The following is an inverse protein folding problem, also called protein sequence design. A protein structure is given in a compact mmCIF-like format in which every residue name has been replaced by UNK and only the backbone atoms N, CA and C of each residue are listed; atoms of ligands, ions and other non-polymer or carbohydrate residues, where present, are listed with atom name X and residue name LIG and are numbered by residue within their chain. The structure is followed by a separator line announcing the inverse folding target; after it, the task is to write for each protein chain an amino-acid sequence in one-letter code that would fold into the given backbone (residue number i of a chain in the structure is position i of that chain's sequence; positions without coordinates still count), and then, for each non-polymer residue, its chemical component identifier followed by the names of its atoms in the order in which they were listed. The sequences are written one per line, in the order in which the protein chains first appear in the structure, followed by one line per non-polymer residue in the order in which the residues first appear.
data_IF_278553880870
#
_entry.id   IF_278553880870
#
_cell.length_a   1.000
_cell.length_b   1.000
_cell.length_c   1.000
_cell.angle_alpha   90.00
_cell.angle_beta   90.00
_cell.angle_gamma   90.00
#
_symmetry.space_group_name_H-M   'P 1'
#
loop_
_entity.id
_entity.type
_entity.pdbx_description
1 polymer ?
#
# COMPACT_ATOMS: atom_id res chain seq x y z
N UNK A 1 -22.60 33.45 30.71
CA UNK A 1 -23.38 34.04 29.47
C UNK A 1 -22.77 33.85 28.14
N UNK A 2 -23.50 32.43 27.46
CA UNK A 2 -22.99 32.22 25.90
C UNK A 2 -23.89 33.15 25.50
N UNK A 3 -24.14 33.62 24.31
CA UNK A 3 -24.84 33.29 22.70
C UNK A 3 -24.41 32.86 21.49
N UNK A 4 -25.08 31.31 21.97
CA UNK A 4 -25.16 30.90 19.76
C UNK A 4 -24.88 31.60 19.01
N UNK A 5 -24.70 30.52 17.90
CA UNK A 5 -24.74 30.16 16.80
C UNK A 5 -24.58 31.13 15.54
N UNK A 6 -23.59 30.54 14.71
CA UNK A 6 -24.25 30.25 13.15
C UNK A 6 -23.18 29.55 12.39
N UNK A 7 -24.06 28.37 12.02
CA UNK A 7 -23.66 27.26 10.70
C UNK A 7 -23.04 28.06 9.85
N UNK A 8 -22.14 27.57 8.91
CA UNK A 8 -22.20 27.50 7.63
C UNK A 8 -20.73 26.07 7.14
N UNK A 9 -21.39 25.40 6.53
CA UNK A 9 -20.44 24.12 5.87
C UNK A 9 -19.39 24.93 5.15
N UNK A 10 -18.40 24.63 4.81
CA UNK A 10 -18.32 23.38 3.93
C UNK A 10 -16.65 22.84 3.82
N UNK A 11 -16.74 21.29 3.58
CA UNK A 11 -15.35 20.53 3.77
C UNK A 11 -14.23 20.16 2.44
N UNK A 12 -13.47 20.17 2.80
CA UNK A 12 -12.18 19.00 1.96
C UNK A 12 -11.94 19.03 1.03
N UNK A 13 -10.53 18.29 0.22
CA UNK A 13 -10.15 17.13 -0.33
C UNK A 13 -8.92 17.32 -0.62
N UNK A 14 -7.76 16.51 0.52
CA UNK A 14 -7.74 15.22 0.05
C UNK A 14 -6.11 14.59 -0.94
N UNK A 15 -5.30 13.96 -0.74
CA UNK A 15 -4.49 13.21 -1.61
C UNK A 15 -4.55 12.59 -2.88
N UNK A 16 -3.82 12.42 -3.71
CA UNK A 16 -3.89 12.13 -4.97
C UNK A 16 -3.30 10.63 -4.73
N UNK A 17 -2.96 9.10 -4.56
CA UNK A 17 -3.99 8.24 -5.33
C UNK A 17 -4.20 8.57 -6.43
N UNK A 18 -3.48 8.05 -7.99
CA UNK A 18 -4.26 7.99 -9.30
C UNK A 18 -5.37 8.25 -9.27
N UNK A 19 -5.93 9.88 -9.43
CA UNK A 19 -7.34 10.14 -9.14
C UNK A 19 -8.07 9.73 -9.56
N UNK A 20 -8.04 9.00 -10.75
CA UNK A 20 -8.97 8.03 -11.66
C UNK A 20 -8.96 6.70 -10.89
N UNK A 21 -8.01 5.49 -10.42
CA UNK A 21 -8.48 4.94 -9.48
C UNK A 21 -9.07 4.74 -8.22
N UNK A 22 -9.05 6.11 -7.59
CA UNK A 22 -9.51 6.20 -6.72
C UNK A 22 -10.79 6.94 -6.58
N UNK A 23 -11.27 7.32 -7.52
CA UNK A 23 -12.69 7.71 -8.20
C UNK A 23 -12.80 6.65 -8.24
N UNK A 24 -12.59 5.66 -9.36
CA UNK A 24 -13.24 4.65 -9.54
C UNK A 24 -13.51 3.73 -8.54
N UNK A 25 -12.57 3.16 -7.44
CA UNK A 25 -13.35 2.88 -6.33
C UNK A 25 -13.90 3.55 -5.57
N UNK A 26 -14.42 4.84 -4.96
CA UNK A 26 -15.40 5.92 -4.73
C UNK A 26 -17.17 5.62 -5.52
N UNK A 27 -16.50 5.79 -6.38
CA UNK A 27 -17.58 5.26 -7.72
C UNK A 27 -18.21 3.82 -7.66
N UNK A 28 -17.49 2.91 -7.59
CA UNK A 28 -17.90 1.52 -6.98
C UNK A 28 -18.41 1.33 -5.71
N UNK A 29 -17.74 1.83 -4.11
CA UNK A 29 -19.17 1.92 -3.26
C UNK A 29 -20.40 2.78 -3.38
N UNK A 30 -20.53 3.56 -3.85
CA UNK A 30 -21.30 4.78 -4.03
C UNK A 30 -22.13 4.02 -5.33
N UNK A 31 -22.00 3.10 -5.98
CA UNK A 31 -23.07 2.38 -6.34
C UNK A 31 -23.60 1.12 -5.74
N UNK A 32 -22.88 0.46 -5.23
CA UNK A 32 -23.31 -0.43 -3.97
C UNK A 32 -24.42 0.03 -3.04
N UNK A 33 -23.74 1.47 -2.96
CA UNK A 33 -24.81 1.98 -1.76
C UNK A 33 -26.14 2.52 -2.06
N UNK A 34 -25.51 3.31 -3.72
CA UNK A 34 -27.27 3.62 -3.98
C UNK A 34 -28.20 2.66 -4.38
N UNK A 35 -27.83 1.17 -4.62
CA UNK A 35 -28.38 0.11 -5.26
C UNK A 35 -30.01 -0.09 -5.06
N UNK A 36 -30.11 0.17 -3.27
CA UNK A 36 -30.72 -0.42 -2.94
C UNK A 36 -32.24 1.09 -3.55
N UNK A 37 -31.87 2.12 -3.44
CA UNK A 37 -32.68 3.70 -3.53
C UNK A 37 -32.83 3.82 -5.08
N UNK A 38 -32.11 3.20 -6.18
CA UNK A 38 -32.27 3.30 -7.25
C UNK A 38 -33.29 2.05 -7.62
N UNK A 39 -32.97 0.79 -7.24
CA UNK A 39 -34.02 -0.09 -7.58
C UNK A 39 -35.41 0.03 -6.65
N UNK A 40 -35.43 0.57 -5.59
CA UNK A 40 -36.73 0.27 -5.27
C UNK A 40 -37.62 1.85 -5.97
N UNK A 41 -36.71 3.07 -6.29
CA UNK A 41 -37.48 3.70 -6.92
C UNK A 41 -38.22 3.65 -8.77
N UNK A 42 -37.87 2.52 -9.20
CA UNK A 42 -38.25 1.31 -9.93
C UNK A 42 -39.74 0.74 -9.18
N UNK A 43 -39.28 0.03 -8.85
CA UNK A 43 -40.61 -0.52 -8.15
C UNK A 43 -41.81 0.43 -7.53
N UNK A 44 -41.40 1.79 -6.76
CA UNK A 44 -42.60 2.57 -6.53
C UNK A 44 -43.23 2.82 -8.05
N UNK A 45 -42.20 3.47 -8.61
CA UNK A 45 -42.91 3.90 -9.89
C UNK A 45 -43.97 3.39 -10.62
N UNK A 46 -43.90 1.76 -10.80
CA UNK A 46 -44.85 0.86 -11.70
C UNK A 46 -45.54 0.74 -10.37
N UNK A 47 -45.98 0.77 -9.07
CA UNK A 47 -46.81 0.36 -8.35
C UNK A 47 -47.68 1.64 -7.79
N UNK A 48 -46.98 2.91 -8.45
CA UNK A 48 -47.61 3.80 -8.48
C UNK A 48 -48.46 4.50 -9.87
N UNK A 49 -48.26 3.89 -10.83
CA UNK A 49 -48.96 3.84 -11.88
C UNK A 49 -50.23 2.70 -11.98
N UNK A 50 -49.85 1.82 -11.33
CA UNK A 50 -50.65 0.86 -11.25
C UNK A 50 -51.91 1.03 -10.16
N UNK A 51 -51.31 1.58 -9.15
CA UNK A 51 -52.66 2.36 -8.34
C UNK A 51 -53.67 3.74 -9.08
N UNK A 52 -52.94 4.17 -9.85
CA UNK A 52 -53.27 5.06 -10.78
C UNK A 52 -54.78 4.51 -11.64
N UNK A 53 -54.54 3.19 -12.09
CA UNK A 53 -55.79 2.86 -13.43
C UNK A 53 -56.76 2.54 -12.24
N UNK A 54 -58.10 2.20 -13.27
CA UNK A 54 -59.35 1.83 -13.22
C UNK A 54 -59.33 0.91 -12.22
N UNK A 55 -60.22 0.71 -11.14
CA UNK A 55 -60.38 -0.04 -10.62
C UNK A 55 -60.22 -1.80 -10.98
N UNK A 56 -61.57 -1.91 -12.28
CA UNK A 56 -61.39 -3.46 -13.05
C UNK A 56 -59.46 -3.35 -13.58
N UNK A 57 -59.11 -2.62 -13.91
CA UNK A 57 -57.82 -2.84 -14.47
C UNK A 57 -56.53 -3.00 -13.19
N UNK A 58 -56.84 -2.57 -11.89
CA UNK A 58 -55.78 -3.37 -10.90
C UNK A 58 -56.68 -4.48 -10.29
N UNK A 59 -57.67 -4.63 -10.40
CA UNK A 59 -58.23 -6.68 -10.35
C UNK A 59 -57.22 -7.25 -11.30
N UNK A 60 -57.71 -6.99 -12.39
CA UNK A 60 -56.82 -7.81 -13.79
C UNK A 60 -55.38 -7.87 -13.80
N UNK A 61 -54.59 -6.71 -13.06
CA UNK A 61 -53.43 -7.08 -12.39
C UNK A 61 -53.08 -7.51 -11.24
N UNK A 62 -53.64 -8.07 -10.37
CA UNK A 62 -53.38 -8.22 -9.15
C UNK A 62 -51.83 -9.26 -8.74
N UNK A 63 -52.18 -10.40 -9.94
CA UNK A 63 -50.92 -11.19 -10.14
C UNK A 63 -49.60 -10.29 -10.35
N UNK A 64 -49.78 -9.48 -11.02
CA UNK A 64 -48.13 -8.03 -11.07
C UNK A 64 -48.09 -7.83 -10.03
N UNK A 65 -49.25 -6.84 -9.21
CA UNK A 65 -49.13 -6.17 -8.09
C UNK A 65 -48.22 -7.27 -7.34
N UNK A 66 -48.91 -8.35 -6.78
CA UNK A 66 -47.66 -9.56 -5.89
C UNK A 66 -46.68 -9.94 -6.55
N UNK A 67 -46.38 -9.93 -7.46
CA UNK A 67 -45.13 -10.24 -8.63
C UNK A 67 -44.15 -8.81 -8.06
N UNK A 68 -44.28 -7.22 -8.03
CA UNK A 68 -43.65 -6.34 -7.63
C UNK A 68 -43.56 -6.52 -5.98
N UNK A 69 -44.11 -6.97 -5.24
CA UNK A 69 -44.04 -7.39 -3.85
C UNK A 69 -42.88 -8.25 -3.79
N UNK A 70 -42.48 -9.64 -4.52
CA UNK A 70 -41.53 -10.08 -4.43
C UNK A 70 -40.18 -9.43 -5.19
N UNK A 71 -40.33 -8.75 -6.27
CA UNK A 71 -39.22 -8.04 -6.15
C UNK A 71 -38.66 -7.45 -5.46
N UNK A 72 -39.28 -6.01 -4.91
CA UNK A 72 -39.59 -5.74 -3.31
C UNK A 72 -37.92 -6.21 -2.47
N UNK A 73 -38.80 -7.49 -2.11
CA UNK A 73 -38.00 -9.06 -1.06
C UNK A 73 -36.65 -8.93 -1.79
N UNK A 74 -36.60 -9.25 -3.13
CA UNK A 74 -35.53 -9.99 -3.81
C UNK A 74 -34.51 -8.37 -3.30
N UNK A 75 -34.50 -7.24 -3.98
CA UNK A 75 -34.11 -6.35 -3.82
C UNK A 75 -33.50 -5.73 -2.57
N UNK A 76 -34.09 -5.94 -1.52
CA UNK A 76 -33.97 -6.04 -0.28
C UNK A 76 -32.58 -7.06 0.66
N UNK A 77 -33.60 -8.23 -0.21
CA UNK A 77 -32.25 -9.20 0.24
C UNK A 77 -30.70 -8.83 -0.69
N UNK A 78 -30.62 -8.66 -1.45
CA UNK A 78 -29.64 -8.55 -2.34
C UNK A 78 -28.85 -6.98 -1.70
N UNK A 79 -29.59 -5.79 -0.72
CA UNK A 79 -29.15 -4.65 -0.60
C UNK A 79 -28.88 -5.26 0.81
N UNK A 80 -28.67 -6.34 1.14
CA UNK A 80 -28.23 -7.12 2.76
C UNK A 80 -26.59 -7.35 2.02
N UNK A 81 -26.93 -8.13 1.02
CA UNK A 81 -25.58 -8.42 0.49
C UNK A 81 -24.48 -7.50 0.36
N UNK A 82 -25.33 -6.41 -0.46
CA UNK A 82 -24.19 -5.22 -0.83
C UNK A 82 -23.62 -4.26 0.32
N UNK A 83 -24.50 -4.43 1.41
CA UNK A 83 -24.15 -4.58 2.63
C UNK A 83 -22.77 -4.56 2.76
N UNK A 84 -23.12 -5.82 3.00
CA UNK A 84 -21.79 -6.56 3.49
C UNK A 84 -20.69 -6.19 2.98
N UNK A 85 -20.37 -6.58 2.12
CA UNK A 85 -19.50 -5.89 0.87
C UNK A 85 -18.95 -4.37 0.91
N UNK A 86 -20.16 -3.20 0.83
CA UNK A 86 -19.56 -1.99 1.19
C UNK A 86 -19.47 -1.64 2.91
N UNK A 87 -19.81 -2.64 3.77
CA UNK A 87 -19.44 -2.25 5.11
C UNK A 87 -18.69 -3.33 6.26
N UNK A 88 -18.12 -3.95 5.85
CA UNK A 88 -17.22 -4.67 6.49
C UNK A 88 -15.31 -5.39 6.49
N UNK A 89 -15.07 -5.54 4.97
CA UNK A 89 -14.24 -6.17 5.34
C UNK A 89 -12.31 -5.70 4.68
N UNK A 90 -12.60 -4.44 4.38
CA UNK A 90 -11.20 -4.16 4.03
C UNK A 90 -10.28 -3.25 4.73
N UNK A 91 -10.77 -2.72 6.57
CA UNK A 91 -9.78 -1.88 6.94
C UNK A 91 -9.06 -2.88 8.16
N UNK A 92 -9.76 -4.27 8.36
CA UNK A 92 -9.30 -5.38 8.90
C UNK A 92 -8.35 -6.38 7.77
N UNK A 93 -8.44 -6.35 6.79
CA UNK A 93 -7.75 -7.34 5.55
C UNK A 93 -6.39 -6.48 5.63
N UNK A 94 -6.13 -5.38 5.46
CA UNK A 94 -5.42 -4.93 5.07
C UNK A 94 -4.18 -5.09 6.20
N UNK A 95 -4.59 -4.72 7.69
CA UNK A 95 -3.41 -4.86 8.93
C UNK A 95 -2.96 -6.16 8.84
N UNK A 96 -3.75 -7.23 8.01
CA UNK A 96 -3.45 -8.35 8.17
C UNK A 96 -2.71 -9.36 7.22
N UNK A 97 -1.90 -8.15 6.04
CA UNK A 97 -1.10 -8.58 5.35
C UNK A 97 0.15 -8.15 5.62
N UNK A 98 1.23 -9.27 6.17
CA UNK A 98 2.55 -8.64 6.45
C UNK A 98 3.68 -8.28 5.46
N UNK A 99 4.23 -7.26 5.27
CA UNK A 99 5.18 -6.97 4.56
C UNK A 99 6.60 -6.76 5.40
N UNK A 100 7.08 -7.39 4.87
CA UNK A 100 8.50 -7.22 4.97
C UNK A 100 9.77 -6.30 4.10
N UNK A 101 10.36 -5.07 4.95
CA UNK A 101 11.49 -4.62 3.88
C UNK A 101 12.61 -4.60 4.29
N UNK A 102 13.27 -5.37 3.61
CA UNK A 102 15.08 -6.06 4.05
C UNK A 102 15.55 -4.30 3.38
N UNK A 103 16.79 -4.08 4.09
CA UNK A 103 17.68 -2.38 4.07
C UNK A 103 16.50 -1.98 4.09
N UNK A 104 15.88 -1.91 4.77
CA UNK A 104 15.06 -0.22 5.19
C UNK A 104 15.66 1.47 5.33
N UNK A 105 16.56 1.11 5.54
CA UNK A 105 17.63 2.59 5.72
C UNK A 105 17.42 3.73 6.75
N UNK A 106 16.67 4.46 6.25
CA UNK A 106 16.01 5.44 7.24
C UNK A 106 14.49 5.12 7.61
N UNK A 107 14.43 4.06 7.11
CA UNK A 107 12.80 3.29 7.20
C UNK A 107 11.21 4.65 6.62
N UNK A 108 11.62 5.27 5.39
CA UNK A 108 10.35 6.18 4.93
C UNK A 108 9.41 5.02 4.04
N UNK A 109 10.06 4.00 3.42
CA UNK A 109 9.01 3.06 3.09
C UNK A 109 8.10 2.65 3.86
N UNK A 110 8.80 1.79 5.07
CA UNK A 110 8.08 1.21 5.86
C UNK A 110 6.98 2.45 6.62
N UNK A 111 7.39 3.31 7.24
CA UNK A 111 6.07 4.34 7.05
C UNK A 111 5.24 4.65 6.57
N UNK A 112 5.54 4.71 4.83
CA UNK A 112 4.33 4.87 3.98
C UNK A 112 3.34 3.34 3.72
N UNK A 113 3.94 2.62 4.01
CA UNK A 113 3.30 1.27 4.00
C UNK A 113 2.84 0.95 5.06
N UNK A 114 3.11 1.17 6.26
CA UNK A 114 2.43 1.22 7.76
C UNK A 114 1.12 2.76 7.64
N UNK A 115 1.57 3.87 6.83
CA UNK A 115 0.76 4.47 6.81
C UNK A 115 -0.74 4.19 6.04
N UNK A 116 -0.74 3.34 4.87
CA UNK A 116 -1.66 2.63 4.33
C UNK A 116 -2.58 1.56 5.19
N UNK A 117 -2.07 1.21 6.36
CA UNK A 117 -2.68 0.32 7.49
C UNK A 117 -2.17 -1.01 7.38
N UNK A 118 -0.81 -1.47 6.69
CA UNK A 118 -0.77 -2.60 6.76
C UNK A 118 0.46 -2.67 7.49
N UNK A 119 0.45 -4.11 8.54
CA UNK A 119 1.61 -4.78 9.04
C UNK A 119 2.70 -4.47 8.55
N UNK A 120 3.79 -3.45 8.72
CA UNK A 120 4.81 -3.66 7.91
C UNK A 120 6.68 -3.78 8.73
N UNK A 121 7.14 -4.59 8.80
CA UNK A 121 8.44 -4.75 8.94
C UNK A 121 9.72 -4.05 8.21
N UNK A 122 10.49 -3.50 8.87
CA UNK A 122 11.55 -3.18 8.12
C UNK A 122 13.20 -3.89 9.05
N UNK A 123 13.93 -4.21 8.18
CA UNK A 123 15.32 -4.47 8.77
C UNK A 123 16.20 -3.48 8.27
N UNK A 124 16.97 -3.98 8.86
CA UNK A 124 18.23 -3.02 8.41
C UNK A 124 19.58 -3.56 9.83
N UNK A 125 21.10 -3.73 8.95
CA UNK A 125 21.78 -4.02 9.57
C UNK A 125 23.21 -2.96 10.15
N UNK A 126 23.17 -1.77 9.36
CA UNK A 126 24.06 -0.67 9.76
C UNK A 126 23.70 0.16 10.65
N UNK A 127 24.67 -0.05 11.45
CA UNK A 127 24.33 1.23 13.04
C UNK A 127 24.35 2.67 12.24
N UNK A 128 24.81 3.13 11.60
CA UNK A 128 24.58 4.65 11.18
C UNK A 128 23.09 4.32 10.75
N UNK A 129 22.53 3.57 9.93
CA UNK A 129 20.85 3.47 9.37
C UNK A 129 19.97 3.56 10.76
N UNK A 130 20.46 2.44 11.59
CA UNK A 130 19.32 2.47 12.88
C UNK A 130 19.09 3.47 14.10
N UNK A 131 20.50 4.52 14.17
CA UNK A 131 20.46 5.35 15.05
C UNK A 131 19.66 6.57 14.57
N UNK A 132 20.17 7.01 12.93
CA UNK A 132 19.23 8.45 12.36
C UNK A 132 18.10 8.04 12.47
N UNK A 133 17.58 6.61 11.39
CA UNK A 133 15.92 6.03 11.49
C UNK A 133 15.41 6.13 12.77
N UNK A 134 15.89 5.73 14.17
CA UNK A 134 14.98 6.04 15.56
C UNK A 134 15.24 7.48 15.36
N UNK A 135 16.07 7.97 15.24
CA UNK A 135 16.23 9.69 15.48
C UNK A 135 14.73 10.34 14.78
N UNK A 136 14.68 9.93 13.41
CA UNK A 136 13.83 10.50 12.53
C UNK A 136 12.25 10.01 13.10
N UNK A 137 12.19 8.70 13.22
CA UNK A 137 10.73 8.14 13.12
C UNK A 137 10.32 8.35 14.68
N UNK A 138 10.98 8.62 15.78
CA UNK A 138 10.82 8.61 17.04
C UNK A 138 11.18 9.95 17.81
N UNK A 139 11.90 11.06 17.35
CA UNK A 139 11.91 12.19 17.98
C UNK A 139 11.47 13.08 16.98
N UNK A 140 11.84 13.21 15.80
CA UNK A 140 11.28 14.01 14.87
C UNK A 140 9.71 14.38 14.49
N UNK A 141 9.12 15.34 15.29
CA UNK A 141 7.52 15.13 15.44
C UNK A 141 7.38 16.30 14.95
N UNK A 142 8.07 16.95 14.24
CA UNK A 142 7.45 18.17 13.61
C UNK A 142 7.79 18.60 12.19
N UNK A 143 7.12 18.83 11.36
CA UNK A 143 7.54 19.22 9.75
C UNK A 143 9.11 19.80 9.81
N UNK A 144 9.92 19.89 9.30
CA UNK A 144 10.93 20.55 9.03
C UNK A 144 11.75 21.15 10.12
N UNK A 145 11.26 20.60 11.23
CA UNK A 145 11.74 20.70 12.38
C UNK A 145 13.50 20.81 12.09
N UNK A 146 14.38 20.05 11.23
CA UNK A 146 15.66 20.20 11.04
C UNK A 146 16.48 20.12 10.15
N UNK A 147 17.28 20.73 10.24
CA UNK A 147 18.33 21.38 8.98
C UNK A 147 19.20 20.89 8.80
N UNK A 148 19.68 20.39 7.19
CA UNK A 148 20.94 19.63 7.18
C UNK A 148 21.80 20.04 5.80
N UNK A 149 23.24 19.86 5.37
CA UNK A 149 23.71 20.32 4.29
C UNK A 149 24.13 19.38 3.55
N UNK A 150 23.97 18.41 2.75
CA UNK A 150 24.16 17.44 2.54
C UNK A 150 24.81 17.58 1.27
N UNK A 151 24.99 18.61 0.67
CA UNK A 151 25.84 18.53 -0.68
C UNK A 151 27.40 19.08 0.25
N UNK A 152 27.57 18.99 1.00
CA UNK A 152 29.46 20.45 1.54
C UNK A 152 30.61 19.37 0.81
N UNK A 153 30.51 17.81 1.14
CA UNK A 153 31.48 17.52 0.80
C UNK A 153 31.81 16.83 -0.78
N UNK A 154 30.36 17.44 -1.98
CA UNK A 154 30.94 17.26 -3.06
C UNK A 154 31.56 18.73 -3.54
N UNK A 155 32.72 18.15 -4.00
CA UNK A 155 34.05 19.21 -4.55
C UNK A 155 34.03 19.51 -5.93
N UNK A 156 33.03 18.45 -6.59
CA UNK A 156 33.55 18.78 -8.35
C UNK A 156 32.02 18.69 -8.71
N UNK A 157 31.54 19.15 -9.79
CA UNK A 157 30.09 19.09 -10.50
C UNK A 157 29.04 19.89 -10.09
N UNK A 158 29.93 20.99 -9.11
CA UNK A 158 29.23 22.40 -8.81
C UNK A 158 28.69 23.09 -9.85
N UNK A 159 27.49 23.61 -10.08
CA UNK A 159 27.28 24.33 -10.88
C UNK A 159 27.45 26.24 -10.43
N UNK A 160 26.91 25.99 -9.07
CA UNK A 160 27.19 27.32 -8.19
C UNK A 160 28.05 27.13 -7.04
N UNK A 161 28.54 28.04 -6.17
CA UNK A 161 29.31 28.27 -4.86
C UNK A 161 27.16 27.43 -3.74
N UNK A 162 26.62 27.90 -4.33
CA UNK A 162 25.53 27.93 -3.55
C UNK A 162 24.52 26.73 -3.62
N UNK A 163 25.33 25.80 -4.42
CA UNK A 163 24.66 24.14 -4.64
C UNK A 163 25.25 23.77 -3.71
N UNK A 164 26.53 23.91 -2.92
CA UNK A 164 27.53 22.92 -2.22
C UNK A 164 26.74 23.51 -0.92
N UNK A 165 26.47 24.23 -0.68
CA UNK A 165 26.02 24.34 0.45
C UNK A 165 24.66 24.99 0.90
N UNK A 166 23.05 24.42 -0.21
CA UNK A 166 22.14 24.13 -0.04
C UNK A 166 21.86 23.58 0.89
N UNK A 167 20.80 23.85 1.74
CA UNK A 167 20.61 23.12 3.22
C UNK A 167 18.46 22.12 2.66
N UNK A 168 18.61 21.72 3.56
CA UNK A 168 17.49 20.62 3.54
C UNK A 168 17.08 20.70 4.59
N UNK A 169 15.43 20.91 4.81
CA UNK A 169 15.00 20.59 6.06
C UNK A 169 14.23 19.21 6.16
N UNK A 170 14.04 18.74 7.45
CA UNK A 170 13.22 17.24 7.61
C UNK A 170 12.76 17.07 8.93
N UNK A 171 11.50 16.52 9.24
CA UNK A 171 11.12 15.61 8.17
C UNK A 171 9.97 16.60 7.44
N UNK A 172 9.84 16.08 6.23
CA UNK A 172 8.68 17.09 5.43
C UNK A 172 7.92 16.27 5.58
N UNK A 173 7.26 14.96 6.59
CA UNK A 173 5.82 14.83 7.42
C UNK A 173 5.79 14.78 8.27
N UNK A 174 5.20 15.04 9.40
CA UNK A 174 5.38 14.87 10.85
C UNK A 174 4.58 13.42 11.09
N UNK A 175 5.29 12.65 11.76
CA UNK A 175 5.18 10.81 12.36
C UNK A 175 3.42 11.12 13.07
N UNK A 176 3.81 12.61 13.83
CA UNK A 176 2.79 12.73 14.77
C UNK A 176 1.32 13.25 14.72
N UNK A 177 1.40 14.22 13.22
CA UNK A 177 0.24 14.34 13.01
C UNK A 177 -0.33 13.34 11.44
N UNK A 178 0.46 12.75 11.15
CA UNK A 178 0.18 11.64 10.18
C UNK A 178 0.62 10.25 10.72
N UNK A 179 -0.13 9.61 11.65
CA UNK A 179 0.49 8.31 12.17
C UNK A 179 -0.07 7.02 11.70
N UNK A 180 0.67 6.49 11.21
CA UNK A 180 0.95 4.50 10.80
C UNK A 180 -0.67 4.77 11.33
N UNK A 181 -1.14 3.91 10.36
CA UNK A 181 -2.48 3.40 11.00
C UNK A 181 -2.77 1.97 10.88
N UNK A 182 -1.57 1.22 10.49
CA UNK A 182 -1.05 0.13 10.80
C UNK A 182 0.06 -0.24 11.97
N UNK A 183 0.69 -1.49 11.67
CA UNK A 183 1.70 -1.98 12.59
C UNK A 183 3.00 -1.27 11.95
N UNK A 184 4.07 -0.87 11.98
CA UNK A 184 5.53 -0.41 11.83
C UNK A 184 6.37 -1.19 12.86
N UNK A 185 7.53 -1.36 12.41
CA UNK A 185 8.18 -2.17 13.48
C UNK A 185 10.11 -2.03 12.63
N UNK A 186 10.97 -1.84 13.24
CA UNK A 186 12.00 -2.08 12.92
C UNK A 186 13.08 -3.32 13.72
N UNK A 187 13.74 -4.15 12.94
CA UNK A 187 14.21 -4.77 13.72
C UNK A 187 15.78 -4.73 13.09
N UNK A 188 16.73 -4.42 14.01
CA UNK A 188 18.38 -5.06 13.88
C UNK A 188 19.05 -5.72 13.07
N UNK A 189 19.55 -6.35 12.37
CA UNK A 189 20.64 -7.13 12.07
C UNK A 189 20.70 -7.53 10.90
N UNK A 190 21.63 -8.69 10.50
CA UNK A 190 22.05 -8.95 8.98
C UNK A 190 20.15 -10.07 8.62
N UNK A 191 20.12 -9.84 7.30
CA UNK A 191 18.75 -10.10 6.87
C UNK A 191 18.69 -11.80 6.68
N UNK A 192 20.01 -12.27 6.52
CA UNK A 192 20.09 -13.43 6.13
C UNK A 192 19.93 -14.55 7.34
N UNK A 193 20.33 -13.69 8.59
CA UNK A 193 20.00 -14.65 10.08
C UNK A 193 18.99 -14.83 10.84
N UNK A 194 18.42 -12.97 10.72
CA UNK A 194 16.99 -12.96 11.15
C UNK A 194 16.35 -13.68 10.37
N UNK A 195 15.74 -13.83 9.52
CA UNK A 195 14.62 -13.86 8.82
C UNK A 195 14.66 -15.65 7.99
N UNK A 196 14.25 -16.50 9.33
CA UNK A 196 14.10 -18.32 9.38
C UNK A 196 12.81 -18.88 9.27
N UNK A 197 11.81 -18.07 9.93
CA UNK A 197 10.22 -18.75 9.77
C UNK A 197 9.46 -18.68 7.81
N UNK A 198 9.39 -20.09 8.05
CA UNK A 198 9.15 -20.12 6.14
C UNK A 198 7.83 -19.64 6.04
N UNK A 199 7.31 -19.30 5.10
CA UNK A 199 5.62 -18.93 4.87
C UNK A 199 5.22 -18.55 5.87
N UNK A 200 5.54 -17.08 6.06
CA UNK A 200 5.22 -16.14 7.13
C UNK A 200 4.75 -14.75 6.66
N UNK A 201 5.41 -14.32 5.76
CA UNK A 201 5.13 -13.12 4.79
C UNK A 201 4.46 -13.35 3.68
N UNK A 202 3.32 -11.97 3.55
CA UNK A 202 2.78 -11.87 1.97
C UNK A 202 3.05 -11.27 1.48
N UNK A 203 4.19 -10.32 1.69
CA UNK A 203 4.98 -9.48 0.56
C UNK A 203 6.29 -9.54 0.89
N UNK A 204 7.42 -9.71 0.21
CA UNK A 204 9.00 -8.59 0.34
C UNK A 204 8.86 -8.01 -0.14
N UNK A 205 9.64 -6.06 0.00
CA UNK A 205 9.29 -5.00 -1.02
C UNK A 205 11.39 -5.02 -0.88
N UNK A 206 12.03 -4.94 -1.62
CA UNK A 206 13.10 -4.47 -1.61
C UNK A 206 13.49 -3.37 -3.03
N UNK A 207 14.07 -2.47 -2.13
CA UNK A 207 14.25 -0.81 -3.02
C UNK A 207 15.55 -0.85 -2.94
N UNK A 208 16.75 -0.55 -4.21
CA UNK A 208 18.05 -0.73 -3.40
C UNK A 208 18.81 -1.40 -2.84
N UNK A 209 18.70 -2.97 -2.95
CA UNK A 209 18.45 -3.61 -1.85
C UNK A 209 19.31 -4.94 -2.48
N UNK A 210 19.05 -5.38 -3.29
CA UNK A 210 19.16 -7.16 -3.64
C UNK A 210 21.18 -7.04 -3.90
N UNK A 211 21.45 -5.95 -4.81
CA UNK A 211 22.98 -6.00 -4.71
C UNK A 211 23.80 -5.57 -3.78
N UNK A 212 23.50 -5.43 -2.13
CA UNK A 212 24.57 -5.71 -1.05
C UNK A 212 24.65 -6.95 -0.95
N UNK A 213 24.18 -7.88 -1.34
CA UNK A 213 24.70 -8.90 -1.21
C UNK A 213 25.83 -9.77 -1.59
N UNK A 214 26.52 -10.59 -0.84
CA UNK A 214 27.57 -11.17 -1.72
C UNK A 214 27.20 -11.99 -2.30
N UNK A 215 26.42 -12.73 -2.44
CA UNK A 215 25.74 -13.87 -2.93
C UNK A 215 23.96 -13.59 -3.00
N UNK A 216 23.93 -13.09 -4.00
CA UNK A 216 22.38 -12.47 -4.34
C UNK A 216 21.22 -13.49 -4.74
N UNK A 217 22.03 -14.73 -4.74
CA UNK A 217 21.31 -15.99 -4.83
C UNK A 217 20.64 -16.70 -3.21
N UNK A 218 22.06 -16.42 -1.94
CA UNK A 218 21.31 -16.54 -0.75
C UNK A 218 20.12 -15.56 -0.40
N UNK A 219 19.75 -13.91 -1.55
CA UNK A 219 18.86 -13.30 -0.82
C UNK A 219 17.55 -14.03 -1.64
N UNK A 220 18.03 -14.37 -2.70
CA UNK A 220 16.57 -14.66 -3.30
C UNK A 220 15.97 -15.90 -2.73
N UNK A 221 16.90 -17.03 -2.13
CA UNK A 221 16.36 -18.35 -1.56
C UNK A 221 15.97 -17.98 -0.08
N UNK A 222 16.17 -16.65 0.56
CA UNK A 222 15.72 -16.69 1.97
C UNK A 222 14.29 -16.05 1.33
N UNK A 223 14.19 -15.00 0.26
CA UNK A 223 13.04 -14.17 0.11
C UNK A 223 11.85 -15.44 -0.29
N UNK A 224 12.59 -16.23 -1.24
CA UNK A 224 11.50 -17.36 -1.77
C UNK A 224 10.76 -18.10 -0.50
N UNK A 225 11.46 -18.76 0.78
CA UNK A 225 11.35 -19.69 1.41
C UNK A 225 10.12 -18.81 2.75
N UNK A 226 10.53 -17.34 2.95
CA UNK A 226 9.77 -16.66 3.96
C UNK A 226 8.48 -16.39 3.63
N UNK A 227 8.55 -16.09 2.42
CA UNK A 227 7.32 -16.18 1.72
C UNK A 227 5.86 -16.84 1.79
N UNK A 228 4.68 -16.64 2.12
CA UNK A 228 3.49 -17.48 1.84
C UNK A 228 3.47 -17.91 0.94
N UNK A 229 2.85 -18.95 0.06
CA UNK A 229 2.64 -19.77 -1.10
C UNK A 229 1.54 -18.81 -1.34
N UNK A 230 1.85 -17.97 -2.76
CA UNK A 230 1.13 -16.95 -3.66
C UNK A 230 1.35 -16.02 -2.77
N UNK A 231 2.28 -15.70 -2.20
CA UNK A 231 2.95 -14.74 -1.69
C UNK A 231 3.72 -13.76 -2.83
N UNK A 232 4.36 -12.30 -2.32
CA UNK A 232 4.60 -11.58 -3.38
C UNK A 232 6.07 -10.75 -2.90
N UNK A 233 6.80 -10.85 -4.46
CA UNK A 233 8.31 -10.20 -3.75
C UNK A 233 8.35 -8.99 -4.88
N UNK A 234 8.24 -7.57 -4.22
CA UNK A 234 8.44 -6.48 -5.22
C UNK A 234 10.26 -5.80 -5.30
N UNK A 235 10.68 -6.19 -6.25
CA UNK A 235 11.93 -5.28 -6.20
C UNK A 235 12.20 -4.10 -7.22
N UNK A 236 12.62 -3.17 -6.48
CA UNK A 236 13.04 -2.06 -7.41
C UNK A 236 14.52 -1.47 -7.07
N UNK A 237 15.47 -1.77 -8.47
CA UNK A 237 16.74 -1.17 -7.90
C UNK A 237 17.82 -1.18 -8.98
N UNK A 238 19.32 -1.09 -9.11
CA UNK A 238 19.93 -0.76 -10.16
C UNK A 238 20.17 -2.44 -9.41
N UNK A 239 21.63 -2.88 -10.06
CA UNK A 239 22.55 -3.85 -10.23
C UNK A 239 24.17 -3.54 -9.25
N UNK A 240 23.99 -2.77 -8.76
CA UNK A 240 25.43 -2.26 -8.44
C UNK A 240 26.16 -2.86 -7.26
N UNK A 241 26.68 -4.13 -7.97
CA UNK A 241 27.05 -4.66 -6.71
C UNK A 241 28.14 -4.02 -5.59
N UNK A 242 27.66 -3.92 -4.44
CA UNK A 242 28.15 -3.70 -3.59
C UNK A 242 29.85 -3.64 -3.71
N UNK A 243 30.50 -5.32 -3.51
CA UNK A 243 31.49 -5.86 -3.09
C UNK A 243 32.21 -6.16 -4.32
N UNK A 244 31.86 -6.06 -5.34
CA UNK A 244 32.84 -5.93 -6.46
C UNK A 244 33.86 -5.47 -6.82
N UNK A 245 34.13 -4.53 -5.93
CA UNK A 245 35.52 -3.73 -6.06
C UNK A 245 36.58 -3.90 -4.87
N UNK A 246 36.12 -4.59 -4.26
CA UNK A 246 36.48 -4.97 -2.06
C UNK A 246 37.20 -6.30 -2.72
N UNK A 247 39.27 -5.98 -2.71
CA UNK A 247 39.67 -7.06 -2.55
C UNK A 247 39.84 -8.12 -1.83
N UNK A 248 39.03 -8.32 -0.86
CA UNK A 248 38.70 -8.91 0.73
C UNK A 248 37.47 -9.72 0.46
N UNK A 249 36.64 -9.43 -0.20
CA UNK A 249 35.56 -9.59 0.37
C UNK A 249 35.18 -10.87 -1.34
N UNK A 250 34.39 -11.88 -1.13
CA UNK A 250 33.78 -12.36 -1.84
C UNK A 250 32.33 -11.76 -2.53
N UNK A 251 32.23 -11.82 -3.52
CA UNK A 251 30.94 -11.00 -4.48
C UNK A 251 30.86 -11.89 -6.00
N UNK A 252 29.70 -12.24 -6.37
CA UNK A 252 29.31 -12.77 -7.36
C UNK A 252 27.94 -11.84 -8.24
N UNK A 253 28.65 -11.20 -8.92
CA UNK A 253 27.65 -10.09 -10.05
C UNK A 253 26.81 -10.60 -11.02
N UNK A 254 26.07 -11.81 -10.60
CA UNK A 254 25.12 -11.90 -12.27
C UNK A 254 24.43 -10.53 -12.94
N UNK A 255 24.32 -10.55 -14.36
CA UNK A 255 23.79 -9.55 -14.84
C UNK A 255 22.31 -10.23 -14.53
N UNK A 256 21.23 -8.83 -15.03
CA UNK A 256 19.95 -8.90 -15.02
C UNK A 256 19.11 -10.36 -15.46
N UNK A 257 19.76 -10.58 -16.90
CA UNK A 257 19.28 -11.88 -17.63
C UNK A 257 19.71 -13.00 -17.08
N UNK A 258 20.92 -13.17 -16.13
CA UNK A 258 21.17 -14.32 -15.03
C UNK A 258 20.48 -14.24 -13.62
N UNK A 259 20.15 -12.87 -13.38
CA UNK A 259 19.42 -13.21 -11.83
C UNK A 259 17.28 -13.28 -12.71
N UNK A 260 17.06 -13.63 -13.53
CA UNK A 260 15.63 -13.49 -13.66
C UNK A 260 15.54 -15.29 -13.93
N UNK A 261 16.90 -16.13 -14.63
CA UNK A 261 17.20 -17.22 -14.34
C UNK A 261 16.82 -17.64 -13.18
N UNK A 262 17.85 -16.90 -11.90
CA UNK A 262 17.83 -17.42 -10.80
C UNK A 262 16.76 -17.78 -10.28
N UNK A 263 16.13 -15.81 -10.28
CA UNK A 263 14.56 -16.10 -9.70
C UNK A 263 13.85 -17.57 -10.04
N UNK A 264 13.71 -17.66 -11.69
CA UNK A 264 12.77 -18.81 -11.80
C UNK A 264 13.39 -19.72 -11.34
N UNK A 265 15.12 -20.43 -11.29
CA UNK A 265 15.16 -21.84 -10.91
C UNK A 265 15.10 -21.58 -9.45
N UNK A 266 14.99 -20.71 -8.52
CA UNK A 266 14.32 -20.76 -7.04
C UNK A 266 12.58 -21.01 -6.90
N UNK A 267 11.79 -20.71 -8.10
CA UNK A 267 10.38 -21.54 -8.17
C UNK A 267 9.41 -19.98 -8.36
N UNK A 268 9.91 -18.56 -8.48
CA UNK A 268 9.14 -17.59 -8.40
C UNK A 268 8.09 -17.60 -10.13
N UNK A 269 7.36 -17.07 -9.94
CA UNK A 269 6.58 -16.52 -11.12
C UNK A 269 6.83 -15.13 -11.48
N UNK A 270 7.34 -14.89 -12.63
CA UNK A 270 7.30 -13.10 -12.97
C UNK A 270 5.81 -12.34 -13.48
N UNK A 271 5.11 -11.88 -12.32
CA UNK A 271 3.93 -11.40 -12.41
C UNK A 271 3.90 -10.14 -13.37
N UNK A 272 5.21 -8.57 -13.33
CA UNK A 272 5.45 -7.98 -14.05
C UNK A 272 6.99 -7.83 -14.01
N UNK A 273 7.55 -7.31 -15.33
CA UNK A 273 9.11 -6.88 -15.36
C UNK A 273 9.22 -5.38 -16.40
N UNK A 274 9.68 -4.61 -15.65
CA UNK A 274 9.73 -3.10 -16.82
C UNK A 274 10.81 -2.69 -16.05
N UNK A 275 12.14 -2.40 -16.77
CA UNK A 275 12.84 -1.26 -16.35
C UNK A 275 13.37 -1.66 -15.01
N UNK A 276 14.01 -2.74 -14.20
CA UNK A 276 14.18 -2.89 -12.73
C UNK A 276 13.07 -2.79 -12.08
N UNK A 277 12.06 -2.86 -12.34
CA UNK A 277 11.11 -2.89 -11.29
C UNK A 277 10.43 -4.50 -11.85
N UNK A 278 10.27 -5.53 -10.71
CA UNK A 278 10.35 -6.72 -10.74
C UNK A 278 8.66 -6.86 -9.58
N UNK A 279 7.79 -7.72 -10.50
CA UNK A 279 6.91 -7.98 -9.71
C UNK A 279 6.83 -9.94 -9.66
N UNK A 280 6.69 -10.33 -8.56
CA UNK A 280 7.13 -11.54 -8.38
C UNK A 280 6.33 -12.51 -7.35
N UNK A 281 5.97 -14.07 -7.86
CA UNK A 281 4.60 -14.65 -6.78
C UNK A 281 5.52 -15.92 -6.58
N UNK A 282 5.50 -16.47 -5.30
CA UNK A 282 5.87 -17.30 -5.09
C UNK A 282 4.44 -18.55 -5.35
N UNK A 283 5.31 -19.84 -5.64
CA UNK A 283 4.09 -20.56 -6.37
C UNK A 283 2.96 -21.00 -5.28
#
# INVERSE_FOLDING_TARGET
MEPSTCDVDTPDYSEEIDEEERINFYNIIAAFRCYRANSLNHVNRKEAYLNSLPGTHQTMLANYRDHLQKVRYCIEANYKLHRKFATKTFRSAVENVKILVPGAGLGRLIYEIAYRGYYCEGNEFSLFMLIASNFVLNRCVIENQCTFYPWVHQYVNNLSRGNQIEAVTFPDVSPTKFPPKGTMNMVAGDFLQIYRDENYWDCVATCFFIDCANNIIDFVEIIYNILKPGGIWINLGPLLYHFSDMLNENSIEPTYEDLIVIIKSCGFIILVNSLLLLLLATC
#
